data_IF_516654764531
#
_entry.id   IF_516654764531
#
_cell.length_a   1.000
_cell.length_b   1.000
_cell.length_c   1.000
_cell.angle_alpha   90.00
_cell.angle_beta   90.00
_cell.angle_gamma   90.00
#
_symmetry.space_group_name_H-M   'P 1'
#
loop_
_entity.id
_entity.type
_entity.pdbx_description
1 polymer ?
#
# COMPACT_ATOMS: atom_id res chain seq x y z
N UNK A 1 -12.44 0.48 -29.28
CA UNK A 1 -12.58 0.63 -27.88
C UNK A 1 -11.52 0.64 -26.85
N UNK A 2 -11.52 1.65 -26.15
CA UNK A 2 -10.72 1.82 -25.26
C UNK A 2 -10.51 0.68 -24.03
N UNK A 3 -9.40 -0.12 -24.38
CA UNK A 3 -9.35 -1.47 -23.46
C UNK A 3 -9.29 -0.12 -21.71
N UNK A 4 -10.47 -0.61 -21.15
CA UNK A 4 -10.31 -0.05 -20.14
C UNK A 4 -9.06 -0.61 -18.88
N UNK A 5 -8.05 0.12 -18.60
CA UNK A 5 -7.18 -0.51 -17.81
C UNK A 5 -8.09 -0.93 -16.30
N UNK A 6 -7.98 -2.12 -16.10
CA UNK A 6 -8.49 -2.95 -15.00
C UNK A 6 -8.03 -2.14 -13.96
N UNK A 7 -8.51 -1.98 -12.92
CA UNK A 7 -8.48 -1.75 -11.49
C UNK A 7 -8.57 -2.82 -10.92
N UNK A 8 -7.96 -2.87 -9.29
CA UNK A 8 -8.33 -3.74 -7.99
C UNK A 8 -8.47 -3.09 -6.60
N UNK A 9 -9.29 -3.63 -6.19
CA UNK A 9 -9.83 -3.52 -5.05
C UNK A 9 -8.85 -4.23 -4.13
N UNK A 10 -7.64 -4.31 -3.31
CA UNK A 10 -7.52 -4.83 -2.22
C UNK A 10 -7.80 -4.30 -1.09
N UNK A 11 -8.44 -6.02 0.29
CA UNK A 11 -8.57 -5.59 1.21
C UNK A 11 -7.77 -6.44 2.05
N UNK A 12 -7.49 -6.51 3.55
CA UNK A 12 -6.68 -7.00 4.10
C UNK A 12 -7.27 -7.50 5.55
N UNK A 13 -6.84 -8.06 6.18
CA UNK A 13 -7.00 -8.56 7.70
C UNK A 13 -5.80 -9.05 8.02
N UNK A 14 -5.79 -8.27 9.48
CA UNK A 14 -4.17 -8.76 10.49
C UNK A 14 -4.55 -10.20 11.82
N UNK A 15 -3.81 -10.77 11.10
CA UNK A 15 -4.73 -11.91 11.97
C UNK A 15 -3.34 -11.84 13.60
N UNK A 16 -3.48 -10.81 14.17
CA UNK A 16 -2.76 -10.27 15.30
C UNK A 16 -1.90 -11.45 16.27
N UNK A 17 -2.58 -12.80 16.44
CA UNK A 17 -1.77 -13.65 16.54
C UNK A 17 -0.74 -14.48 16.17
N UNK A 18 -0.86 -14.16 14.75
CA UNK A 18 0.13 -14.50 14.17
C UNK A 18 1.52 -13.85 14.48
N UNK A 19 1.53 -12.47 15.14
CA UNK A 19 2.67 -12.20 15.15
C UNK A 19 3.13 -12.18 16.16
N UNK A 20 4.94 -12.40 15.95
CA UNK A 20 5.69 -12.41 17.42
C UNK A 20 5.31 -11.06 18.50
N UNK A 21 5.09 -9.53 17.82
CA UNK A 21 5.07 -8.84 18.78
C UNK A 21 4.51 -7.79 18.24
N UNK A 22 4.09 -6.57 18.77
CA UNK A 22 3.22 -5.65 18.11
C UNK A 22 4.61 -4.48 17.46
N UNK A 23 5.86 -4.84 17.59
CA UNK A 23 6.24 -4.06 16.43
C UNK A 23 6.83 -5.00 14.95
N UNK A 24 6.64 -6.41 15.14
CA UNK A 24 6.74 -6.86 13.90
C UNK A 24 4.94 -6.52 13.25
N UNK A 25 4.35 -6.18 13.88
CA UNK A 25 2.78 -5.64 13.36
C UNK A 25 2.79 -4.32 12.45
N UNK A 26 3.45 -3.59 13.31
CA UNK A 26 3.86 -2.55 12.99
C UNK A 26 4.87 -2.55 11.55
N UNK A 27 5.97 -3.11 11.57
CA UNK A 27 7.21 -3.27 10.66
C UNK A 27 5.96 -3.48 9.06
N UNK A 28 4.89 -4.28 9.18
CA UNK A 28 3.85 -4.66 7.92
C UNK A 28 3.25 -3.39 7.66
N UNK A 29 2.96 -2.23 8.93
CA UNK A 29 2.21 -1.55 8.35
C UNK A 29 3.17 -0.07 7.61
N UNK A 30 4.18 0.23 8.35
CA UNK A 30 5.63 0.52 8.03
C UNK A 30 6.03 0.57 6.90
N UNK A 31 5.95 -0.72 5.99
CA UNK A 31 6.78 -1.32 4.53
C UNK A 31 5.52 -1.29 3.82
N UNK A 32 3.90 -1.20 4.45
CA UNK A 32 3.13 -0.66 3.28
C UNK A 32 2.65 0.70 2.80
N UNK A 33 2.59 1.61 4.02
CA UNK A 33 1.87 2.87 4.15
C UNK A 33 2.99 3.77 4.04
N UNK A 34 4.79 3.00 4.55
CA UNK A 34 5.99 4.45 4.89
C UNK A 34 5.46 4.68 6.48
N UNK A 35 6.50 5.74 6.78
CA UNK A 35 6.24 6.11 8.49
C UNK A 35 7.26 6.80 8.30
N UNK A 36 7.08 8.26 9.43
CA UNK A 36 7.94 9.20 9.83
C UNK A 36 9.14 8.92 11.01
N UNK A 37 10.25 8.57 10.70
CA UNK A 37 11.68 8.22 11.75
C UNK A 37 11.80 9.66 12.22
N UNK A 38 11.49 9.73 13.87
CA UNK A 38 12.46 10.82 14.28
C UNK A 38 13.75 10.23 14.80
N UNK A 39 14.95 11.04 14.64
CA UNK A 39 15.58 11.01 15.05
C UNK A 39 15.98 12.15 16.22
N UNK A 40 16.44 11.76 17.40
CA UNK A 40 16.57 12.94 18.42
C UNK A 40 18.39 12.59 18.44
N UNK A 41 19.14 13.78 18.27
CA UNK A 41 20.44 14.06 18.46
C UNK A 41 20.48 15.87 19.39
N UNK A 42 20.88 15.43 20.83
CA UNK A 42 21.08 16.43 21.55
C UNK A 42 19.92 17.09 22.02
N UNK A 43 19.79 18.64 21.13
CA UNK A 43 18.68 18.87 21.55
C UNK A 43 17.47 19.26 20.15
N UNK A 44 18.72 18.94 18.90
CA UNK A 44 17.48 18.84 17.70
C UNK A 44 16.45 17.44 17.83
N UNK A 45 15.66 17.72 16.74
CA UNK A 45 14.92 16.69 16.15
C UNK A 45 14.86 16.59 14.56
N UNK A 46 15.64 15.45 14.17
CA UNK A 46 15.28 15.39 12.56
C UNK A 46 14.04 14.48 12.42
N UNK A 47 13.44 14.67 11.54
CA UNK A 47 12.13 13.89 10.86
C UNK A 47 12.43 13.29 9.75
N UNK A 48 12.39 12.59 9.18
CA UNK A 48 12.72 11.71 8.14
C UNK A 48 11.83 10.70 7.41
N UNK A 49 11.18 11.56 6.13
CA UNK A 49 10.16 10.31 5.62
C UNK A 49 10.28 8.43 4.85
N UNK A 50 10.17 7.71 5.64
CA UNK A 50 10.37 6.71 4.90
C UNK A 50 9.39 6.21 4.38
N UNK A 51 9.64 5.85 2.16
CA UNK A 51 9.02 5.57 1.66
C UNK A 51 8.18 3.98 2.28
N UNK A 52 6.87 3.60 2.00
CA UNK A 52 6.35 2.16 1.69
C UNK A 52 6.10 2.05 0.54
N UNK A 53 5.98 0.95 0.16
CA UNK A 53 5.27 0.24 -0.78
C UNK A 53 4.12 1.33 -1.83
N UNK A 54 3.26 1.69 -0.80
CA UNK A 54 2.19 2.39 -1.87
C UNK A 54 2.38 3.84 -1.66
N UNK A 55 3.64 4.40 -1.30
CA UNK A 55 4.09 5.41 -1.62
C UNK A 55 5.15 5.43 -3.34
N UNK A 56 4.90 4.28 -3.91
CA UNK A 56 5.38 3.90 -5.05
C UNK A 56 4.64 3.79 -5.56
N UNK A 57 3.43 2.90 -5.72
CA UNK A 57 2.08 2.49 -6.44
C UNK A 57 1.37 3.70 -5.98
N UNK A 58 1.34 4.36 -7.28
CA UNK A 58 -0.22 4.92 -7.83
C UNK A 58 -1.42 4.31 -6.91
N UNK A 59 -2.64 4.71 -5.73
CA UNK A 59 -3.11 4.04 -5.20
C UNK A 59 -4.61 4.53 -5.03
N UNK A 60 -5.49 4.67 -4.90
CA UNK A 60 -6.68 5.28 -3.85
C UNK A 60 -7.31 5.10 -2.74
N UNK A 61 -6.79 5.19 -1.65
CA UNK A 61 -6.92 4.70 -0.07
C UNK A 61 -8.25 4.52 0.24
N UNK A 62 -9.08 3.71 -0.30
CA UNK A 62 -10.22 3.20 0.64
C UNK A 62 -10.62 3.23 2.06
N UNK A 63 -9.59 2.64 2.90
CA UNK A 63 -9.62 2.94 4.08
C UNK A 63 -8.20 2.18 4.78
N UNK A 64 -8.16 1.84 5.59
CA UNK A 64 -6.59 1.50 6.47
C UNK A 64 -6.56 0.18 5.82
N UNK A 65 -7.29 -0.45 5.70
CA UNK A 65 -7.00 -1.71 5.03
C UNK A 65 -7.28 -2.15 3.68
N UNK A 66 -8.13 -1.21 2.97
CA UNK A 66 -8.39 -0.88 2.05
C UNK A 66 -7.76 -0.57 1.18
N UNK A 67 -7.76 -0.51 -0.39
CA UNK A 67 -6.84 0.47 -1.37
C UNK A 67 -7.35 -0.23 -2.81
N UNK A 68 -6.79 0.79 -3.75
CA UNK A 68 -7.15 0.08 -5.05
C UNK A 68 -5.95 0.54 -5.75
N UNK A 69 -5.82 -0.12 -6.63
CA UNK A 69 -4.20 0.11 -7.56
C UNK A 69 -4.58 -0.19 -9.14
N UNK A 70 -4.04 0.31 -9.91
CA UNK A 70 -4.27 -0.28 -11.22
C UNK A 70 -3.22 -1.62 -11.48
N UNK A 71 -4.13 -2.68 -11.90
CA UNK A 71 -4.01 -4.55 -12.13
C UNK A 71 -2.38 -4.30 -12.81
N UNK A 72 -1.78 -3.60 -13.47
CA UNK A 72 -0.09 -3.67 -13.83
C UNK A 72 0.98 -3.45 -12.07
N UNK A 73 0.20 -2.94 -11.71
CA UNK A 73 1.04 -3.13 -10.06
C UNK A 73 0.99 -4.39 -9.44
N UNK A 74 -0.33 -5.42 -9.64
CA UNK A 74 -0.35 -6.10 -8.61
C UNK A 74 0.69 -7.02 -8.53
N UNK A 75 1.88 -7.12 -9.72
CA UNK A 75 2.64 -7.87 -9.69
C UNK A 75 3.99 -7.87 -8.16
N UNK A 76 3.73 -6.44 -8.12
CA UNK A 76 4.57 -6.03 -6.93
C UNK A 76 3.98 -6.26 -5.78
N UNK A 77 2.53 -5.88 -5.94
CA UNK A 77 1.90 -5.73 -4.49
C UNK A 77 1.32 -7.30 -4.23
N UNK A 78 1.43 -8.37 -4.84
CA UNK A 78 1.26 -9.35 -4.35
C UNK A 78 2.45 -10.27 -3.81
N UNK A 79 3.11 -9.82 -4.75
CA UNK A 79 4.61 -10.75 -3.65
C UNK A 79 4.84 -9.66 -2.60
N UNK A 80 4.61 -8.78 -2.19
CA UNK A 80 4.58 -8.13 -0.55
C UNK A 80 3.43 -8.75 0.19
N UNK A 81 2.15 -8.66 -0.39
CA UNK A 81 1.26 -9.49 0.45
C UNK A 81 1.59 -10.99 0.65
N UNK A 82 2.01 -11.70 -0.29
CA UNK A 82 2.81 -13.44 -0.23
C UNK A 82 3.66 -13.64 0.73
N UNK A 83 5.05 -12.51 1.10
CA UNK A 83 5.71 -12.39 2.18
C UNK A 83 5.02 -11.99 3.76
N UNK A 84 3.68 -11.72 3.58
CA UNK A 84 3.01 -11.95 4.94
C UNK A 84 2.11 -12.89 5.06
N UNK A 85 1.44 -13.53 4.14
CA UNK A 85 0.40 -14.54 3.94
C UNK A 85 0.15 -15.37 4.96
N UNK A 86 0.93 -15.35 6.26
CA UNK A 86 0.68 -16.57 7.54
C UNK A 86 0.26 -15.74 8.15
N UNK A 87 0.21 -14.28 8.36
CA UNK A 87 0.18 -13.14 9.12
C UNK A 87 -1.63 -12.62 9.06
N UNK A 88 -1.33 -12.41 7.44
CA UNK A 88 -2.22 -11.55 6.88
C UNK A 88 -3.43 -12.21 6.27
N UNK A 89 -4.47 -12.01 6.12
CA UNK A 89 -5.43 -12.55 4.82
C UNK A 89 -5.95 -11.36 4.01
N UNK A 90 -5.93 -11.61 2.74
CA UNK A 90 -6.25 -10.61 1.83
C UNK A 90 -6.88 -11.14 0.74
N UNK A 91 -7.87 -10.51 0.18
CA UNK A 91 -8.71 -10.81 -1.03
C UNK A 91 -8.21 -9.70 -2.13
N UNK A 92 -8.92 -10.20 -3.69
CA UNK A 92 -8.59 -9.10 -4.76
C UNK A 92 -9.84 -8.77 -5.15
N UNK A 93 -10.29 -7.63 -5.73
CA UNK A 93 -11.84 -7.58 -6.27
C UNK A 93 -11.50 -6.85 -7.53
N UNK A 94 -11.81 -7.44 -8.82
CA UNK A 94 -11.37 -6.59 -10.25
C UNK A 94 -12.21 -5.32 -9.85
N UNK A 95 -12.63 -4.44 -10.23
CA UNK A 95 -12.82 -2.86 -9.93
C UNK A 95 -13.01 -1.83 -11.50
N UNK A 96 -14.35 -1.25 -11.61
CA UNK A 96 -14.22 -0.62 -12.99
C UNK A 96 -14.65 0.91 -11.88
N UNK A 97 -13.39 2.13 -12.63
CA UNK A 97 -13.05 2.73 -11.53
C UNK A 97 -14.24 3.90 -12.81
N UNK A 98 -14.29 5.15 -12.76
CA UNK A 98 -14.35 5.98 -13.16
C UNK A 98 -13.18 6.92 -13.95
N UNK A 99 -13.43 7.62 -15.43
CA UNK A 99 -12.41 8.60 -15.87
C UNK A 99 -11.72 9.38 -14.77
N UNK A 100 -12.12 9.97 -13.16
CA UNK A 100 -11.38 10.72 -13.21
C UNK A 100 -10.26 9.89 -12.22
N UNK A 101 -11.04 8.61 -11.28
CA UNK A 101 -10.33 7.67 -10.15
C UNK A 101 -9.23 7.02 -11.69
N UNK A 102 -9.21 6.85 -12.54
CA UNK A 102 -8.16 6.37 -12.84
C UNK A 102 -7.45 7.05 -14.47
N UNK A 103 -7.75 8.51 -14.37
CA UNK A 103 -6.84 9.77 -14.49
C UNK A 103 -5.70 10.07 -13.21
N UNK A 104 -6.54 10.04 -12.02
CA UNK A 104 -5.47 9.85 -10.81
C UNK A 104 -4.26 8.66 -10.57
N UNK A 105 -4.75 8.05 -10.88
CA UNK A 105 -3.89 6.30 -10.81
C UNK A 105 -3.22 6.15 -12.03
N UNK A 106 -3.29 6.92 -13.29
CA UNK A 106 -2.48 7.43 -14.39
C UNK A 106 -1.58 8.27 -14.12
N UNK A 107 -1.70 10.01 -13.77
CA UNK A 107 -1.06 11.17 -13.40
C UNK A 107 0.04 10.71 -12.38
N UNK A 108 0.06 9.87 -10.84
CA UNK A 108 0.95 9.45 -10.85
C UNK A 108 2.00 8.92 -11.52
N UNK A 109 1.93 8.31 -13.01
CA UNK A 109 3.08 7.89 -13.79
C UNK A 109 3.82 8.90 -14.44
N UNK A 110 3.37 9.94 -14.47
CA UNK A 110 3.60 11.34 -15.24
C UNK A 110 4.39 12.08 -14.54
N UNK A 111 4.75 12.27 -13.56
CA UNK A 111 5.85 12.87 -12.77
C UNK A 111 6.67 11.81 -12.33
N UNK A 112 7.24 11.18 -12.74
CA UNK A 112 8.90 10.58 -12.23
C UNK A 112 9.26 10.46 -13.35
#
# INVERSE_FOLDING_TARGET
MIERERAVLITFTVRTSKFNSNSERNKFYKELYGWKQIVKKEEKRYTYRREGLLDEIPHVKVDSSMFIIMKRHMNIMRKFLEEWDDKIKWDMFDVLLDEERERMLRRCLDEK
#
